data_IF_482518429160
#
_entry.id   IF_482518429160
#
_cell.length_a   1.000
_cell.length_b   1.000
_cell.length_c   1.000
_cell.angle_alpha   90.00
_cell.angle_beta   90.00
_cell.angle_gamma   90.00
#
_symmetry.space_group_name_H-M   'P 1'
#
loop_
_entity.id
_entity.type
_entity.pdbx_description
1 polymer ?
#
# COMPACT_ATOMS: atom_id res chain seq x y z
N UNK A 1 -3.88 -0.26 55.19
CA UNK A 1 -2.74 -0.54 54.59
C UNK A 1 -2.64 -1.58 53.48
N UNK A 2 -2.75 -0.89 51.95
CA UNK A 2 -3.12 -2.00 50.95
C UNK A 2 -1.85 -1.78 50.37
N UNK A 3 -0.89 -2.75 49.87
CA UNK A 3 0.20 -2.65 49.10
C UNK A 3 -0.31 -2.72 47.99
N UNK A 4 0.36 -1.67 46.94
CA UNK A 4 0.13 -1.88 45.57
C UNK A 4 1.48 -3.06 45.15
N UNK A 5 0.71 -3.29 44.29
CA UNK A 5 2.19 -4.29 43.39
C UNK A 5 1.80 -4.21 42.16
N UNK A 6 2.94 -3.33 41.44
CA UNK A 6 3.18 -3.37 40.59
C UNK A 6 3.99 -4.46 39.64
N UNK A 7 2.98 -4.55 38.54
CA UNK A 7 3.06 -5.94 37.90
C UNK A 7 3.88 -5.31 36.56
N UNK A 8 5.03 -5.56 37.15
CA UNK A 8 6.25 -5.69 35.90
C UNK A 8 5.75 -6.70 34.73
N UNK A 9 5.31 -6.11 33.89
CA UNK A 9 5.18 -6.82 32.33
C UNK A 9 6.94 -6.96 31.67
N UNK A 10 7.30 -8.47 31.87
CA UNK A 10 8.44 -9.08 31.49
C UNK A 10 8.67 -8.87 30.18
N UNK A 11 9.51 -8.11 29.75
CA UNK A 11 10.11 -8.33 28.25
C UNK A 11 10.75 -8.93 27.75
N UNK A 12 10.16 -10.16 28.13
CA UNK A 12 10.78 -11.48 27.40
C UNK A 12 9.55 -12.22 26.09
N UNK A 13 8.23 -12.31 25.96
CA UNK A 13 7.53 -12.29 25.16
C UNK A 13 7.30 -11.73 23.83
N UNK A 14 8.32 -10.83 23.44
CA UNK A 14 8.46 -10.49 21.83
C UNK A 14 8.97 -11.47 21.77
N UNK A 15 8.36 -12.54 20.70
CA UNK A 15 9.00 -13.66 19.74
C UNK A 15 10.12 -12.47 19.19
N UNK A 16 11.48 -12.69 19.64
CA UNK A 16 13.04 -12.16 18.52
C UNK A 16 12.43 -12.49 17.02
N UNK A 17 12.01 -11.39 16.13
CA UNK A 17 12.04 -12.11 14.86
C UNK A 17 14.30 -11.90 14.32
N UNK A 18 14.26 -12.90 14.75
CA UNK A 18 15.71 -13.08 14.68
C UNK A 18 16.26 -12.28 13.43
N UNK A 19 17.41 -11.86 13.59
CA UNK A 19 17.28 -11.12 12.12
C UNK A 19 18.61 -12.11 11.53
N UNK A 20 17.58 -12.50 9.96
CA UNK A 20 18.56 -13.24 9.19
C UNK A 20 19.91 -12.82 9.09
N UNK A 21 20.62 -13.69 9.73
CA UNK A 21 22.16 -13.37 9.18
C UNK A 21 22.58 -13.81 7.66
N UNK A 22 22.53 -12.75 6.76
CA UNK A 22 22.77 -12.48 5.69
C UNK A 22 23.83 -11.44 5.64
N UNK A 23 25.17 -11.51 5.76
CA UNK A 23 25.96 -11.06 5.14
C UNK A 23 25.90 -9.69 4.88
N UNK A 24 26.86 -9.36 6.41
CA UNK A 24 27.51 -7.78 6.59
C UNK A 24 28.70 -7.88 5.69
N UNK A 25 28.46 -7.31 4.74
CA UNK A 25 29.41 -6.44 3.50
C UNK A 25 29.48 -6.31 2.43
N UNK A 26 28.31 -5.83 2.23
CA UNK A 26 28.68 -4.18 1.47
C UNK A 26 27.24 -2.95 1.79
N UNK A 27 27.67 -2.24 2.77
CA UNK A 27 27.05 -1.07 2.87
C UNK A 27 27.24 -0.31 1.13
N UNK A 28 26.16 -0.31 0.42
CA UNK A 28 25.85 -0.62 -0.89
C UNK A 28 26.31 1.26 -1.31
N UNK A 29 27.30 1.35 -1.98
CA UNK A 29 26.98 2.28 -2.63
C UNK A 29 26.20 2.48 -3.67
N UNK A 30 25.77 1.03 -3.72
CA UNK A 30 24.44 1.09 -5.02
C UNK A 30 22.94 0.66 -4.46
N UNK A 31 22.41 1.64 -4.63
CA UNK A 31 20.75 1.40 -4.57
C UNK A 31 20.56 -0.23 -5.69
N UNK A 32 19.81 -1.00 -4.74
CA UNK A 32 19.89 -2.42 -4.87
C UNK A 32 18.55 -2.55 -6.24
N UNK A 33 17.81 -1.59 -6.12
CA UNK A 33 16.37 -1.81 -6.87
C UNK A 33 16.25 -0.47 -7.39
N UNK A 34 16.19 -0.20 -8.72
CA UNK A 34 15.61 1.50 -9.22
C UNK A 34 14.51 1.99 -8.50
N UNK A 35 15.00 3.44 -7.47
CA UNK A 35 13.66 4.02 -6.69
C UNK A 35 12.46 4.56 -7.26
N UNK A 36 12.31 4.81 -8.65
CA UNK A 36 11.83 5.97 -9.30
C UNK A 36 11.38 5.27 -10.88
N UNK A 37 9.90 5.33 -11.17
CA UNK A 37 9.73 5.09 -12.90
C UNK A 37 9.01 5.71 -13.23
N UNK A 38 9.16 7.11 -14.13
CA UNK A 38 8.08 7.37 -15.02
C UNK A 38 7.56 7.30 -16.20
N UNK A 39 6.17 7.57 -15.96
CA UNK A 39 5.09 7.48 -17.24
C UNK A 39 4.24 8.29 -17.35
N UNK A 40 3.63 8.24 -18.78
CA UNK A 40 2.21 9.02 -18.96
C UNK A 40 1.26 8.12 -19.03
N UNK A 41 0.21 9.23 -18.66
CA UNK A 41 -1.18 8.63 -18.93
C UNK A 41 -1.86 10.27 -19.81
N UNK A 42 -1.94 10.15 -21.08
CA UNK A 42 -2.30 11.27 -21.98
C UNK A 42 -1.30 12.46 -21.40
N UNK A 43 -1.83 13.68 -20.79
CA UNK A 43 -1.26 14.83 -20.06
C UNK A 43 -1.43 14.25 -18.93
N UNK A 44 -1.14 13.37 -18.36
CA UNK A 44 -1.11 13.32 -16.77
C UNK A 44 0.28 12.65 -16.56
N UNK A 45 1.29 13.23 -15.75
CA UNK A 45 2.48 12.76 -15.47
C UNK A 45 2.53 11.93 -14.02
N UNK A 46 3.26 11.06 -14.41
CA UNK A 46 3.21 9.57 -13.14
C UNK A 46 4.48 9.26 -12.76
N UNK A 47 4.43 9.40 -11.39
CA UNK A 47 5.42 9.02 -10.99
C UNK A 47 5.97 7.93 -9.97
N UNK A 48 5.97 6.65 -10.83
CA UNK A 48 6.02 6.00 -9.01
C UNK A 48 7.58 5.49 -8.67
N UNK A 49 7.17 5.42 -6.87
CA UNK A 49 8.16 5.52 -6.28
C UNK A 49 8.36 4.45 -4.95
N UNK A 50 9.28 4.19 -5.21
CA UNK A 50 9.44 2.71 -3.81
C UNK A 50 9.29 2.82 -3.24
N UNK A 51 8.77 2.59 -2.05
CA UNK A 51 8.99 3.01 -0.83
C UNK A 51 10.22 1.74 0.33
N UNK A 52 10.23 0.56 -0.67
CA UNK A 52 10.94 -0.41 -0.26
C UNK A 52 10.01 -1.61 -0.27
N UNK A 53 10.43 -2.29 0.74
CA UNK A 53 9.89 -3.83 1.06
C UNK A 53 9.25 -3.97 2.68
N UNK A 54 8.19 -4.91 2.99
CA UNK A 54 8.06 -5.71 3.96
C UNK A 54 8.13 -6.81 3.81
N UNK A 55 8.70 -7.33 4.68
CA UNK A 55 9.22 -8.80 4.80
C UNK A 55 8.10 -9.25 6.05
N UNK A 56 7.01 -9.90 5.32
CA UNK A 56 5.87 -11.14 6.11
C UNK A 56 5.79 -12.32 5.68
N UNK A 57 4.93 -13.11 6.96
CA UNK A 57 5.24 -14.61 6.92
C UNK A 57 4.45 -14.66 5.58
N UNK A 58 4.90 -15.85 4.75
CA UNK A 58 4.77 -16.58 3.65
C UNK A 58 3.05 -16.87 3.91
N UNK A 59 2.41 -17.43 4.76
CA UNK A 59 1.45 -18.22 4.80
C UNK A 59 0.06 -17.21 5.71
N UNK A 60 0.07 -15.95 5.52
CA UNK A 60 -0.40 -14.71 5.32
C UNK A 60 -1.24 -14.43 3.94
N UNK A 61 -0.66 -14.30 2.98
CA UNK A 61 -1.42 -14.93 1.65
C UNK A 61 -1.99 -16.46 0.87
N UNK A 62 -3.35 -16.39 1.00
CA UNK A 62 -4.12 -17.42 1.12
C UNK A 62 -4.21 -18.56 2.07
N UNK A 63 -4.23 -17.78 3.18
CA UNK A 63 -4.91 -18.32 4.42
C UNK A 63 -6.32 -19.19 4.25
N UNK A 64 -7.10 -18.84 3.58
CA UNK A 64 -8.17 -19.77 3.04
C UNK A 64 -7.78 -21.13 2.25
N UNK A 65 -6.51 -21.22 1.79
CA UNK A 65 -6.48 -22.52 0.85
C UNK A 65 -5.21 -23.36 1.82
N UNK A 66 -5.33 -24.50 0.90
CA UNK A 66 -4.33 -25.32 1.68
C UNK A 66 -3.19 -25.34 1.44
N UNK A 67 -2.16 -25.88 2.86
CA UNK A 67 -0.65 -24.72 2.78
C UNK A 67 0.39 -25.95 2.30
N UNK A 68 -0.43 -26.95 1.12
CA UNK A 68 0.43 -27.47 0.23
C UNK A 68 0.43 -26.39 -0.88
N UNK A 69 -0.98 -26.45 -1.76
CA UNK A 69 -1.27 -25.22 -2.29
C UNK A 69 -0.17 -23.77 -2.14
N UNK A 70 -0.25 -23.26 -0.92
CA UNK A 70 0.22 -21.92 -1.14
C UNK A 70 1.65 -22.61 -1.09
N UNK A 71 2.40 -23.15 -0.50
CA UNK A 71 3.61 -24.09 -0.78
C UNK A 71 4.06 -23.84 -1.74
N UNK A 72 3.58 -24.69 -2.92
CA UNK A 72 3.44 -25.53 -4.51
C UNK A 72 3.61 -23.55 -5.37
N UNK A 73 2.88 -22.69 -4.60
CA UNK A 73 2.95 -21.28 -5.46
C UNK A 73 4.00 -20.53 -5.36
N UNK A 74 4.51 -20.62 -4.08
CA UNK A 74 6.04 -19.99 -3.52
C UNK A 74 7.22 -20.76 -4.39
N UNK A 75 6.87 -21.79 -4.33
CA UNK A 75 8.20 -22.68 -5.04
C UNK A 75 7.97 -22.49 -6.50
N UNK A 76 6.86 -22.40 -7.36
CA UNK A 76 6.89 -22.10 -8.91
C UNK A 76 7.43 -20.90 -8.73
N UNK A 77 7.20 -19.62 -8.12
CA UNK A 77 7.81 -18.38 -8.25
C UNK A 77 9.20 -18.25 -7.45
N UNK A 78 9.63 -19.34 -7.22
CA UNK A 78 10.90 -19.30 -7.05
C UNK A 78 11.04 -18.51 -5.99
N UNK A 79 10.38 -18.46 -4.62
CA UNK A 79 10.66 -18.33 -3.50
C UNK A 79 9.97 -18.37 -2.29
N UNK A 80 11.18 -18.19 -1.02
CA UNK A 80 10.72 -18.85 -0.16
C UNK A 80 9.34 -18.69 0.39
N UNK A 81 8.85 -20.09 0.88
CA UNK A 81 7.40 -20.46 1.39
C UNK A 81 7.49 -19.72 2.68
N UNK A 82 8.16 -19.32 3.39
CA UNK A 82 8.30 -18.99 5.05
C UNK A 82 8.24 -17.07 4.70
N UNK A 83 8.58 -16.57 4.02
CA UNK A 83 8.37 -15.37 4.20
C UNK A 83 8.06 -14.40 2.33
N UNK A 84 7.20 -13.37 2.56
CA UNK A 84 7.27 -12.62 1.30
C UNK A 84 7.81 -11.61 1.77
N UNK A 85 8.65 -10.69 0.50
CA UNK A 85 9.10 -9.26 0.42
C UNK A 85 7.77 -8.79 -0.70
N UNK A 86 7.24 -7.90 0.00
CA UNK A 86 5.94 -7.24 -0.22
C UNK A 86 6.96 -5.85 -0.90
N UNK A 87 6.47 -5.62 -2.06
CA UNK A 87 6.54 -4.12 -2.26
C UNK A 87 6.17 -3.34 -1.89
N UNK A 88 7.04 -2.20 -1.58
CA UNK A 88 5.58 -0.93 -1.50
C UNK A 88 5.60 0.16 -2.04
N UNK A 89 4.79 0.66 -2.82
CA UNK A 89 5.06 1.19 -4.09
C UNK A 89 3.81 2.30 -3.72
N UNK A 90 4.66 3.74 -3.83
CA UNK A 90 3.85 5.15 -3.89
C UNK A 90 3.55 5.65 -5.51
N UNK A 91 2.55 6.79 -5.52
CA UNK A 91 2.74 7.06 -6.73
C UNK A 91 2.21 8.47 -6.55
N UNK A 92 3.13 9.93 -7.13
CA UNK A 92 3.47 10.92 -7.18
C UNK A 92 2.28 11.13 -8.70
N UNK A 93 1.60 12.10 -8.96
CA UNK A 93 0.68 12.38 -10.21
C UNK A 93 0.61 13.85 -10.25
N UNK A 94 0.62 14.17 -11.77
CA UNK A 94 1.13 15.74 -11.74
C UNK A 94 -0.35 15.82 -12.86
N UNK A 95 -1.85 16.99 -12.12
CA UNK A 95 -2.70 16.99 -13.52
C UNK A 95 -3.06 18.49 -13.72
N UNK A 96 -3.25 19.30 -14.44
CA UNK A 96 -3.39 20.40 -14.64
C UNK A 96 -2.16 21.38 -13.88
N UNK A 97 -2.47 22.08 -12.95
CA UNK A 97 -1.91 22.93 -11.53
C UNK A 97 -1.59 22.00 -10.50
N UNK A 98 -1.92 20.87 -10.43
CA UNK A 98 -2.44 19.81 -9.17
C UNK A 98 -1.21 18.90 -8.96
N UNK A 99 -0.41 18.50 -8.08
CA UNK A 99 0.64 17.60 -7.39
C UNK A 99 0.15 16.59 -6.20
N UNK A 100 -0.25 15.67 -6.95
CA UNK A 100 -1.13 14.68 -6.16
C UNK A 100 -0.05 13.33 -5.52
N UNK A 101 0.29 13.25 -4.35
CA UNK A 101 0.42 12.25 -3.66
C UNK A 101 -0.51 10.92 -3.29
N UNK A 102 -0.41 9.77 -4.23
CA UNK A 102 -1.07 8.72 -3.98
C UNK A 102 -0.23 7.65 -2.61
N UNK A 103 -0.99 7.72 -1.56
CA UNK A 103 -0.28 6.99 -0.40
C UNK A 103 1.02 7.64 0.23
N UNK A 104 1.48 7.50 0.98
CA UNK A 104 2.59 7.71 1.72
C UNK A 104 4.30 6.90 2.32
N UNK A 105 3.65 5.60 2.01
CA UNK A 105 4.49 4.72 2.73
C UNK A 105 4.59 4.92 3.79
N UNK A 106 5.73 3.63 4.63
CA UNK A 106 5.91 3.28 5.62
C UNK A 106 5.96 4.33 6.69
N UNK A 107 6.91 5.06 6.43
CA UNK A 107 7.61 5.95 7.28
C UNK A 107 8.67 5.11 8.42
N UNK A 108 8.73 6.05 9.43
CA UNK A 108 10.21 5.55 10.25
C UNK A 108 9.56 4.53 11.70
N UNK A 109 8.21 4.49 11.88
CA UNK A 109 7.62 3.71 12.75
C UNK A 109 7.79 2.97 13.02
N UNK A 110 8.49 2.11 12.53
CA UNK A 110 8.95 0.32 12.56
C UNK A 110 10.41 0.05 12.38
N UNK A 111 11.29 0.65 13.50
CA UNK A 111 12.39 0.33 13.31
C UNK A 111 13.06 -1.21 12.48
N UNK A 112 12.00 -2.07 12.71
CA UNK A 112 12.62 -3.59 13.03
C UNK A 112 12.25 -3.55 11.55
N UNK A 113 11.81 -3.00 10.46
CA UNK A 113 11.64 -3.12 9.51
C UNK A 113 11.67 -2.06 8.20
N UNK A 114 13.54 -2.33 8.72
CA UNK A 114 14.83 -1.18 8.03
C UNK A 114 14.74 -1.28 6.93
N UNK A 115 14.22 -1.74 6.11
CA UNK A 115 14.37 -2.07 4.27
C UNK A 115 12.70 -0.84 4.01
N UNK A 116 11.91 -0.68 4.28
CA UNK A 116 10.56 0.07 3.79
C UNK A 116 10.96 2.00 4.79
N UNK A 117 10.10 2.67 4.17
CA UNK A 117 10.35 4.05 4.71
C UNK A 117 10.76 4.52 4.10
N UNK A 118 11.14 4.29 2.92
CA UNK A 118 12.19 5.64 1.95
C UNK A 118 11.43 6.75 1.00
N UNK A 119 9.94 6.69 1.05
CA UNK A 119 9.44 7.30 0.56
C UNK A 119 9.79 8.97 0.20
N UNK A 120 9.61 9.66 1.79
CA UNK A 120 10.16 11.03 1.75
C UNK A 120 11.69 11.40 0.96
N UNK A 121 12.28 10.19 1.83
CA UNK A 121 13.74 10.70 1.09
C UNK A 121 13.79 10.64 -0.51
N UNK A 122 13.12 9.42 -0.93
CA UNK A 122 13.56 9.22 -2.23
C UNK A 122 12.33 10.56 -3.47
N UNK A 123 11.18 10.47 -2.92
CA UNK A 123 10.65 12.52 -3.59
C UNK A 123 11.75 13.25 -3.58
N UNK A 124 12.66 13.86 -2.40
CA UNK A 124 13.56 14.58 -2.09
C UNK A 124 15.01 14.53 -2.92
N UNK A 125 15.15 13.28 -3.26
CA UNK A 125 16.02 12.79 -4.19
C UNK A 125 15.18 13.16 -5.84
N UNK A 126 14.46 13.02 -5.77
CA UNK A 126 13.83 12.90 -7.40
C UNK A 126 13.41 14.15 -7.85
N UNK A 127 13.98 15.43 -6.49
CA UNK A 127 13.61 16.70 -6.94
C UNK A 127 12.30 16.86 -6.69
N UNK A 128 11.37 16.44 -5.64
CA UNK A 128 9.83 16.57 -5.41
C UNK A 128 10.42 17.48 -4.01
N UNK A 129 9.73 18.78 -3.46
CA UNK A 129 9.50 19.42 -2.90
C UNK A 129 8.09 19.12 -2.03
N UNK A 130 8.06 18.47 -0.56
CA UNK A 130 6.98 18.14 -0.06
C UNK A 130 6.05 19.47 0.01
N UNK A 131 6.71 20.71 -0.22
CA UNK A 131 5.76 22.06 -0.10
C UNK A 131 4.71 22.12 -1.82
N UNK A 132 5.75 21.74 -2.42
CA UNK A 132 5.04 21.49 -4.02
C UNK A 132 3.58 20.41 -3.79
N UNK A 133 3.47 19.29 -2.92
CA UNK A 133 2.11 18.55 -2.95
C UNK A 133 0.62 19.13 -2.47
N UNK A 134 0.12 19.55 -4.04
CA UNK A 134 -1.47 19.98 -3.60
C UNK A 134 -2.55 19.34 -2.65
N UNK A 135 -2.47 18.07 -2.81
CA UNK A 135 -3.00 16.99 -2.29
C UNK A 135 -2.72 15.49 -1.71
N UNK A 136 -2.73 14.94 -1.23
CA UNK A 136 -2.77 13.72 -0.62
C UNK A 136 -4.15 12.63 -1.28
N UNK A 137 -3.95 11.48 -1.81
CA UNK A 137 -5.17 10.41 -1.70
C UNK A 137 -4.56 9.32 -1.18
N UNK A 138 -5.23 8.85 0.14
CA UNK A 138 -5.14 7.76 0.65
C UNK A 138 -6.09 6.80 0.86
N UNK A 139 -5.85 5.55 0.25
CA UNK A 139 -6.40 4.53 -0.83
C UNK A 139 -7.34 4.12 0.94
N UNK A 140 -6.48 3.30 2.07
CA UNK A 140 -6.85 3.45 3.41
C UNK A 140 -5.48 3.73 4.20
N UNK A 141 -5.95 3.63 5.67
CA UNK A 141 -5.12 3.83 6.45
C UNK A 141 -4.30 2.97 7.56
N UNK A 142 -4.04 1.96 6.87
CA UNK A 142 -2.86 0.90 6.96
C UNK A 142 -1.54 1.86 6.97
N UNK A 143 -0.77 1.22 7.89
CA UNK A 143 0.54 1.75 8.33
C UNK A 143 1.49 2.13 7.32
N UNK A 144 1.35 1.46 5.84
CA UNK A 144 2.15 1.68 5.13
C UNK A 144 2.03 2.22 3.64
N UNK A 145 0.74 3.03 4.00
CA UNK A 145 0.26 4.37 3.20
C UNK A 145 -0.16 5.56 3.89
N UNK A 146 0.16 5.24 5.25
CA UNK A 146 -0.17 6.46 5.95
C UNK A 146 1.25 7.04 6.58
N UNK A 147 2.19 6.26 7.33
CA UNK A 147 3.19 6.56 7.94
C UNK A 147 3.70 7.42 7.78
N UNK A 148 4.35 7.57 5.77
CA UNK A 148 5.37 8.48 5.54
C UNK A 148 4.83 9.88 5.99
N UNK A 149 4.13 10.36 6.27
CA UNK A 149 2.89 11.66 6.75
C UNK A 149 3.45 11.74 7.86
N UNK A 150 3.34 10.61 8.48
CA UNK A 150 4.16 10.60 10.52
C UNK A 150 5.11 10.82 10.84
N UNK A 151 6.21 10.81 9.84
CA UNK A 151 7.45 11.02 10.10
C UNK A 151 7.85 12.57 10.76
N UNK A 152 8.36 12.99 11.76
CA UNK A 152 8.62 14.05 12.26
C UNK A 152 9.11 15.33 11.01
N UNK A 153 8.64 16.38 11.46
CA UNK A 153 8.72 17.25 10.50
C UNK A 153 8.16 17.36 9.10
N UNK A 154 7.49 16.24 8.78
CA UNK A 154 7.38 16.15 7.70
C UNK A 154 5.75 16.77 7.27
N UNK A 155 4.96 17.14 8.03
CA UNK A 155 3.50 18.04 8.01
C UNK A 155 4.27 19.72 7.97
N UNK A 156 5.52 19.92 9.03
CA UNK A 156 5.48 21.51 8.69
C UNK A 156 6.55 21.41 7.54
N UNK A 157 6.51 20.66 6.57
CA UNK A 157 7.29 20.73 4.92
C UNK A 157 5.98 20.71 4.09
N UNK A 158 5.31 20.01 4.62
CA UNK A 158 4.10 20.07 3.74
C UNK A 158 2.92 21.79 3.65
N UNK A 159 2.16 22.06 2.60
CA UNK A 159 1.39 23.13 2.47
C UNK A 159 0.64 23.26 3.40
N UNK A 160 0.10 24.62 3.73
CA UNK A 160 -0.96 24.80 4.90
C UNK A 160 -2.30 24.74 4.66
N UNK A 161 -2.25 24.54 2.73
CA UNK A 161 -3.75 24.70 2.52
C UNK A 161 -3.75 22.95 1.78
N UNK A 162 -2.92 22.10 1.82
CA UNK A 162 -2.82 20.55 1.93
C UNK A 162 -4.03 20.12 2.56
N UNK A 163 -4.91 19.39 1.14
CA UNK A 163 -5.93 18.33 0.91
C UNK A 163 -6.03 16.80 0.93
N UNK A 164 -6.09 15.99 2.16
CA UNK A 164 -5.74 15.02 2.11
C UNK A 164 -7.42 14.20 1.84
N UNK A 165 -7.38 13.45 1.06
CA UNK A 165 -8.45 12.76 0.50
C UNK A 165 -8.82 11.71 1.28
N UNK A 166 -9.70 11.35 1.59
CA UNK A 166 -9.99 9.58 2.31
C UNK A 166 -11.46 9.12 2.36
N UNK A 167 -11.87 8.14 1.86
CA UNK A 167 -13.22 7.50 1.89
C UNK A 167 -13.91 7.88 3.34
N UNK A 168 -15.14 8.30 3.94
CA UNK A 168 -15.60 8.42 4.94
C UNK A 168 -16.07 7.36 5.67
N UNK A 169 -15.62 6.43 5.23
CA UNK A 169 -15.99 4.84 5.68
C UNK A 169 -15.21 4.43 6.31
N UNK A 170 -13.84 5.29 5.81
CA UNK A 170 -12.19 4.46 6.15
C UNK A 170 -12.61 5.08 8.02
N UNK A 171 -12.40 6.64 7.60
CA UNK A 171 -12.20 7.47 8.59
C UNK A 171 -13.22 7.13 9.69
N UNK A 172 -14.34 6.36 9.32
CA UNK A 172 -15.32 5.59 10.44
C UNK A 172 -14.71 4.62 10.58
N UNK A 173 -14.47 3.44 10.12
CA UNK A 173 -13.72 2.23 10.69
C UNK A 173 -12.99 2.73 11.70
N UNK A 174 -11.95 3.37 11.27
CA UNK A 174 -10.65 3.81 12.06
C UNK A 174 -11.28 4.01 13.68
N UNK A 175 -12.40 4.37 14.09
CA UNK A 175 -12.65 4.92 15.17
C UNK A 175 -12.85 3.64 16.09
N UNK A 176 -13.10 2.47 15.72
CA UNK A 176 -13.36 1.46 16.44
C UNK A 176 -13.30 0.35 15.52
N UNK A 177 -11.84 -0.05 14.81
CA UNK A 177 -12.10 -1.13 14.12
C UNK A 177 -12.11 -2.39 14.82
N UNK A 178 -12.43 -3.22 13.43
CA UNK A 178 -13.01 -4.49 13.90
C UNK A 178 -11.76 -5.31 13.33
N UNK A 179 -10.85 -6.20 13.74
CA UNK A 179 -9.95 -7.07 13.89
C UNK A 179 -10.47 -8.90 13.84
N UNK A 180 -11.75 -8.96 13.86
CA UNK A 180 -12.07 -10.50 13.79
C UNK A 180 -12.33 -11.22 12.77
N UNK A 181 -11.96 -10.58 11.72
CA UNK A 181 -11.67 -11.40 10.48
C UNK A 181 -10.20 -11.53 9.83
N UNK A 182 -9.20 -10.64 10.07
CA UNK A 182 -8.11 -10.89 9.69
C UNK A 182 -6.94 -12.06 10.46
N UNK A 183 -5.81 -12.27 9.57
CA UNK A 183 -5.28 -13.32 9.83
C UNK A 183 -3.63 -12.39 10.30
N UNK A 184 -3.95 -11.49 10.97
CA UNK A 184 -2.20 -10.86 11.01
C UNK A 184 -1.55 -11.11 12.09
N UNK A 185 0.17 -11.08 12.02
CA UNK A 185 0.60 -11.29 13.37
C UNK A 185 0.54 -11.03 14.58
N UNK A 186 0.86 -11.22 15.50
CA UNK A 186 0.40 -10.53 17.14
C UNK A 186 1.34 -9.31 16.47
N UNK A 187 0.52 -8.43 17.53
CA UNK A 187 0.86 -6.37 17.59
C UNK A 187 1.05 -6.00 16.36
N UNK A 188 0.41 -6.51 15.41
CA UNK A 188 -0.40 -5.78 14.07
C UNK A 188 -1.45 -5.48 14.23
N UNK A 189 -2.30 -5.69 14.51
CA UNK A 189 -3.74 -4.59 15.16
C UNK A 189 -3.40 -4.34 15.78
N UNK A 190 -3.13 -3.68 17.05
CA UNK A 190 -2.81 -2.80 17.74
C UNK A 190 -2.25 -1.75 17.33
N UNK A 191 -0.89 -2.23 16.69
CA UNK A 191 0.47 -0.95 15.41
C UNK A 191 -0.67 -0.14 14.49
N UNK A 192 -1.28 -0.85 13.72
CA UNK A 192 -2.62 -0.29 12.71
C UNK A 192 -3.71 0.52 13.54
N UNK A 193 -3.96 0.82 14.53
CA UNK A 193 -4.89 1.03 14.95
C UNK A 193 -3.75 2.18 15.50
N UNK A 194 -2.91 1.98 16.40
CA UNK A 194 -2.52 3.71 16.64
C UNK A 194 -1.87 4.16 15.56
N UNK A 195 -1.15 3.74 14.63
CA UNK A 195 -1.26 4.75 13.13
C UNK A 195 -2.27 5.35 12.68
N UNK A 196 -3.44 4.51 12.41
CA UNK A 196 -4.36 4.90 12.17
C UNK A 196 -5.41 6.62 13.11
N UNK A 197 -5.20 6.45 14.35
CA UNK A 197 -5.70 7.19 15.43
C UNK A 197 -4.58 8.38 15.12
N UNK A 198 -2.83 8.24 15.15
CA UNK A 198 -2.09 9.30 15.08
C UNK A 198 -2.46 10.03 13.96
N UNK A 199 -2.68 9.32 12.88
CA UNK A 199 -3.21 10.27 11.63
C UNK A 199 -4.15 11.14 11.83
N UNK A 200 -5.59 10.28 11.64
CA UNK A 200 -6.18 11.25 12.19
C UNK A 200 -6.45 12.67 12.44
N UNK A 201 -5.29 12.41 14.11
CA UNK A 201 -5.59 13.62 15.14
C UNK A 201 -4.45 14.59 14.17
N UNK A 202 -3.72 13.50 13.93
CA UNK A 202 -2.67 15.02 13.05
C UNK A 202 -3.00 15.59 12.28
N UNK A 203 -3.91 15.26 11.50
CA UNK A 203 -4.83 15.31 9.88
C UNK A 203 -5.75 16.32 9.85
N UNK A 204 -6.64 16.15 11.17
CA UNK A 204 -8.13 16.33 11.45
C UNK A 204 -8.60 17.76 10.29
N UNK A 205 -7.89 18.69 10.53
CA UNK A 205 -7.97 19.45 9.22
C UNK A 205 -8.00 19.92 7.95
N UNK A 206 -7.28 19.04 7.71
CA UNK A 206 -6.59 19.08 6.03
C UNK A 206 -7.41 17.44 5.67
N UNK A 207 -8.31 16.35 6.43
CA UNK A 207 -9.00 15.73 5.66
C UNK A 207 -10.22 16.07 4.67
N UNK A 208 -10.51 15.65 3.93
CA UNK A 208 -11.24 15.80 2.78
C UNK A 208 -12.29 14.42 2.32
N UNK A 209 -12.99 13.87 3.05
CA UNK A 209 -13.85 12.94 3.07
C UNK A 209 -14.95 12.69 1.68
N UNK A 210 -15.07 11.50 1.11
CA UNK A 210 -15.98 11.24 0.18
C UNK A 210 -16.41 10.43 0.34
N UNK A 211 -17.83 9.82 -0.14
CA UNK A 211 -18.85 8.56 0.37
C UNK A 211 -17.94 7.54 -1.30
N UNK A 212 -18.73 7.95 -2.19
CA UNK A 212 -18.31 6.84 -3.10
C UNK A 212 -16.98 7.18 -4.31
N UNK A 213 -17.30 8.02 -4.95
CA UNK A 213 -16.20 8.66 -5.61
C UNK A 213 -15.71 9.91 -5.62
N UNK A 214 -14.56 10.67 -6.14
CA UNK A 214 -14.72 11.65 -6.14
C UNK A 214 -13.63 12.20 -7.07
N UNK A 215 -13.67 13.29 -7.74
CA UNK A 215 -13.01 13.99 -8.39
C UNK A 215 -11.70 15.12 -8.40
N UNK A 216 -10.75 14.46 -7.65
CA UNK A 216 -9.63 15.61 -7.37
C UNK A 216 -8.76 16.42 -7.70
N UNK A 217 -9.05 15.99 -9.35
CA UNK A 217 -7.99 16.93 -9.88
C UNK A 217 -8.57 16.27 -11.87
N UNK A 218 -8.41 17.01 -13.01
CA UNK A 218 -9.06 16.67 -14.15
C UNK A 218 -8.21 15.81 -14.71
N UNK A 219 -8.94 14.28 -14.85
CA UNK A 219 -8.86 13.11 -15.19
C UNK A 219 -7.98 11.93 -14.09
N UNK A 220 -8.27 12.81 -12.63
CA UNK A 220 -7.64 12.15 -11.64
C UNK A 220 -9.12 11.36 -10.27
N UNK A 221 -9.52 10.47 -10.73
CA UNK A 221 -10.62 10.26 -9.42
C UNK A 221 -10.10 9.15 -8.59
N UNK A 222 -10.96 9.63 -7.76
CA UNK A 222 -10.26 8.23 -6.26
C UNK A 222 -11.92 7.80 -6.17
N UNK A 223 -12.08 6.16 -6.24
CA UNK A 223 -13.15 5.79 -6.31
C UNK A 223 -13.11 4.56 -4.85
N UNK A 224 -14.24 4.70 -4.38
CA UNK A 224 -14.21 3.33 -2.68
C UNK A 224 -14.78 2.30 -3.68
N UNK A 225 -13.76 1.06 -3.15
CA UNK A 225 -13.59 -0.13 -3.40
C UNK A 225 -14.61 -0.98 -1.67
N UNK A 226 -14.06 -0.68 -0.88
CA UNK A 226 -13.95 -1.36 0.00
C UNK A 226 -13.48 -2.94 0.48
N UNK A 227 -13.68 -3.92 1.04
CA UNK A 227 -12.88 -5.64 1.20
C UNK A 227 -12.16 -5.58 2.04
N UNK A 228 -10.73 -4.84 1.54
CA UNK A 228 -9.39 -4.79 2.13
C UNK A 228 -9.95 -4.08 3.54
N UNK A 229 -10.31 -2.71 3.37
CA UNK A 229 -11.02 -2.44 4.49
C UNK A 229 -12.01 -1.25 3.95
N UNK A 230 -13.10 -1.10 4.75
CA UNK A 230 -14.36 -0.54 4.35
C UNK A 230 -14.28 0.70 3.33
N UNK A 231 -13.06 1.52 4.07
CA UNK A 231 -12.95 2.56 3.22
C UNK A 231 -11.63 2.81 2.35
N UNK A 232 -11.87 1.09 1.70
CA UNK A 232 -10.12 1.08 1.15
C UNK A 232 -10.86 1.39 -0.24
N UNK A 233 -10.12 2.32 -1.04
CA UNK A 233 -10.33 3.43 -2.81
C UNK A 233 -9.12 2.85 -3.70
N UNK A 234 -9.11 2.63 -4.64
CA UNK A 234 -8.69 3.06 -6.20
C UNK A 234 -8.50 4.39 -6.36
N UNK A 235 -7.72 4.59 -7.46
CA UNK A 235 -7.03 6.24 -8.27
C UNK A 235 -7.43 5.56 -9.49
N UNK A 236 -8.17 6.41 -10.46
CA UNK A 236 -8.34 5.91 -11.80
C UNK A 236 -7.82 7.41 -12.35
N UNK A 237 -6.74 6.62 -13.49
CA UNK A 237 -6.30 8.26 -14.02
C UNK A 237 -6.94 7.69 -15.31
N UNK A 238 -7.28 9.04 -16.36
CA UNK A 238 -7.74 9.09 -18.03
C UNK A 238 -7.57 10.07 -18.06
N UNK A 239 -6.84 10.35 -19.01
CA UNK A 239 -6.09 11.36 -20.10
C UNK A 239 -6.13 11.42 -21.24
N UNK A 240 -6.63 11.85 -22.68
CA UNK A 240 -7.10 11.57 -24.28
C UNK A 240 -6.59 10.10 -24.30
N UNK A 241 -7.50 9.30 -23.62
CA UNK A 241 -8.37 7.90 -24.29
C UNK A 241 -7.02 6.95 -23.63
N UNK A 242 -6.10 7.52 -22.55
CA UNK A 242 -5.39 6.67 -22.15
C UNK A 242 -5.71 6.53 -20.51
N UNK A 243 -5.59 4.93 -19.60
CA UNK A 243 -6.13 4.92 -18.47
C UNK A 243 -5.63 3.91 -17.45
N UNK A 244 -5.05 4.68 -16.55
CA UNK A 244 -4.47 3.56 -15.53
C UNK A 244 -5.17 3.19 -13.85
N UNK A 245 -5.54 2.78 -13.85
CA UNK A 245 -6.01 2.39 -11.96
C UNK A 245 -4.48 2.03 -11.23
N UNK A 246 -4.69 2.84 -9.91
CA UNK A 246 -3.87 2.44 -8.88
C UNK A 246 -4.72 1.84 -7.96
N UNK A 247 -4.44 0.35 -7.74
CA UNK A 247 -4.81 -0.15 -7.27
C UNK A 247 -5.33 -0.76 -5.48
N UNK A 248 -4.13 0.37 -4.98
CA UNK A 248 -4.31 0.11 -3.47
C UNK A 248 -3.22 -1.27 -3.28
N UNK A 249 -4.26 -1.55 -2.12
CA UNK A 249 -3.84 -2.96 -1.97
C UNK A 249 -5.36 -4.11 -2.33
N UNK A 250 -6.26 -3.80 -2.94
CA UNK A 250 -7.01 -4.27 -3.53
C UNK A 250 -6.59 -5.68 -4.81
N UNK A 251 -5.55 -5.54 -5.23
CA UNK A 251 -4.66 -6.44 -5.85
C UNK A 251 -3.37 -6.95 -5.22
N UNK A 252 -2.60 -8.15 -5.29
CA UNK A 252 -1.31 -8.57 -4.87
C UNK A 252 -1.11 -9.64 -5.63
N UNK A 253 0.11 -9.93 -5.82
CA UNK A 253 1.01 -10.51 -6.60
C UNK A 253 0.28 -11.98 -6.81
N UNK A 254 0.00 -13.04 -5.61
CA UNK A 254 -0.74 -14.10 -5.83
C UNK A 254 -2.11 -14.01 -6.13
N UNK A 255 -3.22 -12.80 -6.46
CA UNK A 255 -4.17 -12.44 -6.51
C UNK A 255 -4.42 -12.47 -8.02
N UNK A 256 -3.13 -12.76 -8.85
CA UNK A 256 -3.52 -12.87 -10.41
C UNK A 256 -4.12 -14.43 -10.83
N UNK A 257 -3.64 -15.12 -9.97
CA UNK A 257 -3.40 -16.44 -10.24
C UNK A 257 -4.85 -17.22 -9.47
N UNK A 258 -4.97 -16.58 -8.13
CA UNK A 258 -5.46 -16.92 -7.14
C UNK A 258 -6.42 -16.13 -6.28
N UNK A 259 -7.50 -15.17 -7.25
CA UNK A 259 -7.91 -14.30 -7.12
C UNK A 259 -8.95 -14.31 -5.71
N UNK A 260 -9.44 -15.61 -5.59
CA UNK A 260 -10.30 -15.58 -4.47
C UNK A 260 -9.79 -15.99 -3.03
N UNK A 261 -7.90 -15.97 -3.03
CA UNK A 261 -6.93 -16.48 -1.86
C UNK A 261 -7.39 -14.94 -1.18
N UNK A 262 -7.56 -15.09 -0.04
CA UNK A 262 -7.76 -14.25 1.41
C UNK A 262 -5.98 -13.75 1.24
N UNK A 263 -6.15 -12.08 2.06
CA UNK A 263 -4.76 -11.70 2.51
C UNK A 263 -5.32 -11.62 3.86
N UNK A 264 -4.21 -11.92 4.65
CA UNK A 264 -4.09 -11.92 6.10
C UNK A 264 -4.87 -10.49 6.84
N UNK A 265 -4.33 -9.53 6.13
CA UNK A 265 -4.63 -8.13 6.47
C UNK A 265 -6.07 -7.88 5.49
N UNK A 266 -6.95 -8.43 5.13
CA UNK A 266 -8.41 -7.92 4.57
C UNK A 266 -9.76 -8.15 6.38
N UNK A 267 -9.70 -7.31 6.20
CA UNK A 267 -11.05 -6.92 7.26
C UNK A 267 -12.04 -7.62 6.62
N UNK A 268 -12.70 -7.54 5.07
CA UNK A 268 -13.84 -8.03 4.79
C UNK A 268 -13.23 -8.90 3.60
N UNK A 269 -12.89 -9.90 4.22
CA UNK A 269 -11.85 -11.15 3.15
C UNK A 269 -12.56 -11.46 1.82
N UNK A 270 -14.02 -12.25 2.12
CA UNK A 270 -14.95 -12.49 1.55
C UNK A 270 -15.24 -11.22 0.16
N UNK A 271 -15.33 -10.15 0.37
CA UNK A 271 -15.48 -8.50 -0.01
C UNK A 271 -14.37 -8.84 -1.18
N UNK A 272 -13.60 -8.32 -0.15
CA UNK A 272 -11.82 -8.34 -1.04
C UNK A 272 -11.81 -9.05 -2.02
N UNK A 273 -11.84 -10.21 -2.08
CA UNK A 273 -11.97 -11.25 -2.92
C UNK A 273 -12.76 -11.11 -4.36
N UNK A 274 -13.90 -11.19 -4.05
CA UNK A 274 -15.19 -10.39 -5.21
C UNK A 274 -14.62 -9.31 -5.62
N UNK A 275 -13.87 -8.30 -4.63
CA UNK A 275 -13.87 -6.99 -5.69
C UNK A 275 -12.16 -7.12 -6.29
N UNK A 276 -11.34 -8.07 -5.69
CA UNK A 276 -10.21 -8.11 -7.21
C UNK A 276 -10.83 -9.20 -8.11
N UNK A 277 -11.17 -10.03 -7.79
CA UNK A 277 -12.01 -10.24 -8.96
C UNK A 277 -12.49 -9.72 -10.76
N UNK A 278 -13.76 -9.12 -9.78
CA UNK A 278 -14.24 -7.65 -10.35
C UNK A 278 -13.43 -7.09 -11.61
N UNK A 279 -12.56 -6.25 -10.39
CA UNK A 279 -11.58 -5.39 -10.97
C UNK A 279 -10.55 -6.09 -11.83
N UNK A 280 -9.93 -7.16 -11.75
CA UNK A 280 -8.93 -7.35 -12.51
C UNK A 280 -9.59 -7.92 -13.80
N UNK A 281 -10.76 -8.31 -14.02
CA UNK A 281 -11.56 -8.59 -15.01
C UNK A 281 -11.99 -7.60 -16.06
N UNK A 282 -12.41 -6.11 -15.26
CA UNK A 282 -12.64 -4.86 -15.93
C UNK A 282 -11.32 -4.34 -16.61
N UNK A 283 -9.71 -4.14 -15.69
CA UNK A 283 -8.97 -4.32 -16.23
C UNK A 283 -8.37 -4.69 -17.36
N UNK A 284 -8.89 -5.93 -17.16
CA UNK A 284 -8.48 -6.56 -18.72
C UNK A 284 -9.16 -6.64 -19.95
N UNK A 285 -10.39 -6.58 -19.71
CA UNK A 285 -11.50 -6.11 -20.99
C UNK A 285 -11.40 -4.60 -21.73
N UNK A 286 -10.66 -3.88 -20.44
CA UNK A 286 -10.49 -2.10 -20.96
C UNK A 286 -9.10 -1.82 -21.44
N UNK A 287 -8.29 -3.20 -21.19
CA UNK A 287 -6.34 -3.06 -21.27
C UNK A 287 -6.08 -1.82 -21.01
N UNK A 288 -6.50 -1.68 -19.34
CA UNK A 288 -5.86 -0.78 -19.02
C UNK A 288 -4.76 -1.11 -18.31
N UNK A 289 -4.11 0.04 -17.72
CA UNK A 289 -2.92 -0.03 -17.38
C UNK A 289 -2.74 -0.09 -15.63
N UNK A 290 -2.19 -0.73 -14.90
CA UNK A 290 -2.22 -1.24 -13.75
C UNK A 290 -1.53 -0.62 -12.91
N UNK A 291 -1.07 -0.39 -11.56
CA UNK A 291 0.15 0.10 -10.61
C UNK A 291 -0.78 -0.49 -9.15
N UNK A 292 -0.03 -1.21 -8.10
CA UNK A 292 -0.67 -1.52 -6.85
C UNK A 292 0.32 -1.42 -5.76
N UNK A 293 0.37 -1.02 -4.95
CA UNK A 293 0.91 -1.41 -3.75
C UNK A 293 1.97 -2.30 -4.09
N UNK A 294 1.38 -3.46 -4.02
CA UNK A 294 2.72 -4.51 -3.21
C UNK A 294 2.63 -5.43 -4.37
N UNK A 295 2.80 -4.73 -5.85
CA UNK A 295 3.48 -5.25 -6.43
C UNK A 295 4.77 -5.09 -6.88
N UNK A 296 5.56 -5.87 -7.52
CA UNK A 296 7.36 -5.76 -7.39
C UNK A 296 7.48 -4.59 -8.48
N UNK A 297 8.13 -3.25 -7.96
CA UNK A 297 8.85 -2.59 -8.53
C UNK A 297 9.26 -2.61 -10.39
N UNK A 298 8.73 -1.40 -10.76
CA UNK A 298 7.83 -0.32 -10.69
C UNK A 298 5.99 -0.63 -10.75
N UNK A 299 5.94 -2.36 -10.78
CA UNK A 299 4.69 -2.27 -10.57
C UNK A 299 3.73 -2.24 -12.26
N UNK A 300 4.15 -1.54 -12.96
CA UNK A 300 3.42 -0.87 -13.87
C UNK A 300 2.67 -2.60 -14.91
N UNK A 301 1.88 -2.62 -14.88
CA UNK A 301 1.43 -3.72 -16.07
C UNK A 301 -0.18 -4.13 -16.76
N UNK A 302 -0.32 -4.72 -17.31
CA UNK A 302 -1.48 -5.12 -17.89
C UNK A 302 -1.90 -5.85 -17.21
N UNK A 303 -3.24 -6.65 -17.11
CA UNK A 303 -4.62 -7.49 -16.83
C UNK A 303 -4.72 -8.42 -18.11
N UNK A 304 -4.06 -9.89 -17.93
CA UNK A 304 -4.55 -10.76 -19.30
C UNK A 304 -5.76 -11.54 -18.11
N UNK A 305 -6.48 -11.94 -18.85
CA UNK A 305 -7.34 -13.68 -18.50
C UNK A 305 -6.69 -14.71 -19.33
N UNK A 306 -6.91 -16.13 -18.29
CA UNK A 306 -6.01 -16.73 -18.38
C UNK A 306 -7.05 -17.89 -17.93
N UNK A 307 -7.88 -18.26 -18.57
CA UNK A 307 -8.69 -19.25 -18.42
C UNK A 307 -10.18 -18.43 -16.95
N UNK A 308 -10.15 -19.00 -15.97
CA UNK A 308 -10.92 -18.49 -15.09
C UNK A 308 -9.80 -17.99 -14.01
N UNK A 309 -8.54 -17.90 -14.20
CA UNK A 309 -7.77 -16.79 -13.60
C UNK A 309 -7.10 -15.46 -14.54
N UNK A 310 -6.32 -14.75 -13.56
CA UNK A 310 -5.19 -13.52 -14.88
C UNK A 310 -3.48 -13.82 -14.88
N UNK A 311 -3.45 -13.05 -15.41
CA UNK A 311 -1.72 -12.80 -15.70
C UNK A 311 -1.70 -11.59 -15.65
N UNK A 312 -1.16 -11.23 -14.77
CA UNK A 312 0.30 -9.84 -14.73
C UNK A 312 1.05 -9.70 -15.65
N UNK A 313 0.96 -9.07 -16.63
CA UNK A 313 1.91 -9.05 -17.77
C UNK A 313 2.65 -7.34 -18.10
N UNK A 314 3.57 -7.36 -17.43
CA UNK A 314 4.95 -6.31 -16.91
C UNK A 314 4.98 -5.46 -18.33
N UNK A 315 4.59 -4.11 -18.07
CA UNK A 315 4.63 -3.15 -18.74
C UNK A 315 6.01 -2.82 -19.64
N UNK A 316 5.89 -2.60 -20.69
CA UNK A 316 7.38 -2.33 -21.49
C UNK A 316 7.99 -1.02 -21.13
N UNK A 317 9.11 -1.21 -20.42
CA UNK A 317 10.08 0.44 -20.00
C UNK A 317 10.04 1.50 -21.33
N UNK A 318 9.46 2.36 -21.09
CA UNK A 318 9.62 3.87 -22.01
C UNK A 318 11.05 4.29 -21.35
N UNK A 319 11.63 4.35 -22.54
CA UNK A 319 13.02 5.00 -22.78
C UNK A 319 13.36 6.43 -22.97
#
# INVERSE_FOLDING_TARGET
MLSGGNMAISKNDAASLAPVNGTSHVEAVYEKVPSRYALQVGKIDVLVISDGVLSLPGPMLGHNAEASERTHWFEDKFLPADFLDWALNVVLVHSGDRTILVDAGMGEAFPDLPRAGRTVNRLASAGIDLASVTDVIITHLHMDHVGGLLIEGVKARMRSDLRIHVAAAEVEFWRDPDFSQVSMPPGFPEALRQTATQFLQAYQTQLHTFEEEYEVAPGVRVVRTGGHTPGHSVVRLASEGERLTFAGDAIFQVGFEHPDWFNGFDHYPEEAAQIRIRLLQELADNRESLIATHLSFPSVCHVAVDGDTFRCIPGPWDY
#
